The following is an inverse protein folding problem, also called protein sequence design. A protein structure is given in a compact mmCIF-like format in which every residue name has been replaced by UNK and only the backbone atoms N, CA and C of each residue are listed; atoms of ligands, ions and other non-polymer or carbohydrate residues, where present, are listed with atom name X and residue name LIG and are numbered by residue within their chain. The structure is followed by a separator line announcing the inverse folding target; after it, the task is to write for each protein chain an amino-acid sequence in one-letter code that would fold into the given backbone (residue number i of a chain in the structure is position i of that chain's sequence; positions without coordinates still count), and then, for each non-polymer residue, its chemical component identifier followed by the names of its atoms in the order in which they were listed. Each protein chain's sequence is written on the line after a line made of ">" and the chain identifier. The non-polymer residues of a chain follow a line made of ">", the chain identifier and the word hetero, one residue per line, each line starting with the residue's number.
data_IF_873308356327
#
_entry.id   IF_873308356327
#
_cell.length_a   1.000
_cell.length_b   1.000
_cell.length_c   1.000
_cell.angle_alpha   90.00
_cell.angle_beta   90.00
_cell.angle_gamma   90.00
#
_symmetry.space_group_name_H-M   'P 1'
#
loop_
_entity.id
_entity.type
_entity.pdbx_description
1 polymer ?
#
# COMPACT_ATOMS: atom_id res chain seq x y z
N UNK A 1 -6.41 -24.16 2.95
CA UNK A 1 -5.32 -22.56 3.12
C UNK A 1 -5.66 -21.48 3.92
N UNK A 2 -5.64 -21.73 5.13
CA UNK A 2 -5.67 -20.58 6.87
C UNK A 2 -4.58 -19.72 5.90
N UNK A 3 -5.43 -18.62 5.68
CA UNK A 3 -4.60 -17.66 5.39
C UNK A 3 -5.38 -16.25 6.13
N UNK A 4 -5.40 -15.12 6.25
CA UNK A 4 -5.71 -13.74 6.93
C UNK A 4 -5.85 -12.87 5.14
N UNK A 5 -7.10 -12.68 4.97
CA UNK A 5 -7.56 -11.86 3.87
C UNK A 5 -7.50 -10.46 4.30
N UNK A 6 -6.90 -9.14 3.53
CA UNK A 6 -7.32 -8.09 3.79
C UNK A 6 -7.51 -6.95 2.53
N UNK A 7 -8.65 -6.40 2.89
CA UNK A 7 -8.99 -5.61 1.76
C UNK A 7 -8.06 -4.15 1.45
N UNK A 8 -7.78 -4.29 0.33
CA UNK A 8 -6.81 -2.81 0.40
C UNK A 8 -7.00 -1.91 -1.07
N UNK A 9 -6.81 -0.41 -1.40
CA UNK A 9 -7.19 0.08 -2.63
C UNK A 9 -8.16 1.07 -1.74
N UNK A 10 -8.77 1.73 -3.07
CA UNK A 10 -9.70 2.66 -2.73
C UNK A 10 -10.87 2.40 -2.38
N UNK A 11 -11.79 1.16 -2.53
CA UNK A 11 -12.84 0.69 -1.95
C UNK A 11 -12.77 0.29 -0.50
N UNK A 12 -11.78 0.13 0.02
CA UNK A 12 -11.50 -0.20 1.37
C UNK A 12 -11.14 1.10 1.96
N UNK A 13 -10.05 1.84 1.80
CA UNK A 13 -10.27 3.16 1.83
C UNK A 13 -11.16 4.18 2.11
N UNK A 14 -11.93 4.01 1.43
CA UNK A 14 -13.10 4.78 1.50
C UNK A 14 -13.58 6.13 0.98
N UNK A 15 -12.33 6.48 0.14
CA UNK A 15 -12.24 7.59 -0.56
C UNK A 15 -12.00 7.06 -2.15
N UNK A 16 -12.54 8.17 -2.82
CA UNK A 16 -12.41 8.03 -4.45
C UNK A 16 -12.62 6.74 -5.54
N UNK A 17 -13.41 6.03 -4.78
CA UNK A 17 -13.24 4.23 -5.31
C UNK A 17 -14.08 4.94 -6.31
N UNK A 18 -15.20 5.39 -6.55
CA UNK A 18 -16.03 6.44 -7.70
C UNK A 18 -15.46 7.85 -7.97
N UNK A 19 -15.00 8.00 -9.19
CA UNK A 19 -14.71 9.16 -9.80
C UNK A 19 -15.99 10.06 -10.50
N UNK A 20 -17.20 9.37 -10.92
CA UNK A 20 -18.00 9.75 -11.71
C UNK A 20 -19.50 9.92 -11.39
N UNK A 21 -19.43 9.02 -9.87
CA UNK A 21 -20.78 9.17 -9.43
C UNK A 21 -20.68 9.25 -7.85
N UNK A 22 -21.39 9.60 -6.99
CA UNK A 22 -21.73 9.54 -5.18
C UNK A 22 -22.32 8.88 -4.85
N UNK A 23 -23.21 8.01 -5.63
CA UNK A 23 -23.94 7.32 -5.40
C UNK A 23 -23.37 5.99 -4.37
N UNK A 24 -22.11 5.88 -3.92
CA UNK A 24 -21.35 4.88 -3.19
C UNK A 24 -21.31 3.58 -4.39
N UNK A 25 -21.53 3.70 -5.45
CA UNK A 25 -21.23 2.10 -6.32
C UNK A 25 -19.71 2.38 -6.96
N UNK A 26 -19.57 1.03 -6.59
CA UNK A 26 -18.03 1.28 -7.32
C UNK A 26 -17.82 1.61 -8.78
N UNK A 27 -16.91 2.00 -9.42
CA UNK A 27 -17.21 2.41 -10.94
C UNK A 27 -17.11 1.46 -11.28
N UNK A 28 -17.29 1.58 -12.61
CA UNK A 28 -16.81 0.55 -13.95
C UNK A 28 -15.44 0.01 -14.24
N UNK A 29 -14.23 1.30 -13.70
CA UNK A 29 -13.19 0.83 -13.93
C UNK A 29 -12.58 1.03 -12.47
N UNK A 30 -12.87 0.52 -11.84
CA UNK A 30 -12.85 0.29 -10.59
C UNK A 30 -12.83 -0.80 -9.90
N UNK A 31 -11.63 -1.66 -8.86
CA UNK A 31 -12.03 -2.83 -8.62
C UNK A 31 -11.80 -2.88 -7.17
N UNK A 32 -12.20 -3.76 -6.33
CA UNK A 32 -11.96 -4.69 -5.02
C UNK A 32 -10.28 -5.36 -4.66
N UNK A 33 -9.45 -4.67 -3.89
CA UNK A 33 -8.33 -5.11 -4.29
C UNK A 33 -8.57 -5.94 -2.73
N UNK A 34 -7.45 -7.19 -3.01
CA UNK A 34 -7.65 -8.16 -1.89
C UNK A 34 -6.07 -8.53 -1.17
N UNK A 35 -5.85 -8.17 -0.21
CA UNK A 35 -4.72 -8.61 0.36
C UNK A 35 -4.64 -9.95 0.92
N UNK A 36 -3.83 -11.17 0.56
CA UNK A 36 -3.84 -12.52 1.25
C UNK A 36 -2.48 -12.71 1.97
N UNK A 37 -2.63 -12.96 3.28
CA UNK A 37 -0.95 -13.25 4.22
C UNK A 37 -1.52 -14.60 4.57
N UNK A 38 -0.62 -15.30 3.96
CA UNK A 38 -0.40 -16.84 4.53
C UNK A 38 0.04 -17.26 5.73
N UNK A 39 -0.44 -17.73 6.55
CA UNK A 39 -0.21 -18.82 7.89
C UNK A 39 1.06 -19.10 7.29
N UNK A 40 1.96 -18.62 8.80
CA UNK A 40 3.02 -19.49 8.98
C UNK A 40 4.10 -19.35 8.16
N UNK A 41 4.53 -17.95 8.00
CA UNK A 41 5.77 -17.24 7.54
C UNK A 41 5.16 -15.98 7.47
N UNK A 42 7.01 -15.72 7.98
CA UNK A 42 7.62 -14.18 8.11
C UNK A 42 8.74 -14.28 7.68
N UNK A 43 9.04 -13.20 6.68
CA UNK A 43 10.54 -12.64 6.61
C UNK A 43 10.56 -11.95 7.25
N UNK A 44 12.16 -11.64 7.60
CA UNK A 44 13.10 -10.54 8.57
C UNK A 44 13.60 -9.55 7.47
N UNK A 45 13.35 -8.51 7.67
CA UNK A 45 13.77 -7.09 7.13
C UNK A 45 15.23 -6.20 7.60
N UNK A 46 15.88 -5.81 6.71
CA UNK A 46 17.07 -5.46 7.70
C UNK A 46 16.61 -4.17 7.46
N UNK A 47 16.72 -3.03 8.75
CA UNK A 47 15.79 -2.41 9.42
C UNK A 47 14.35 -2.33 9.60
N UNK A 48 13.64 -3.53 9.45
CA UNK A 48 11.96 -3.47 10.02
C UNK A 48 12.71 -4.19 11.22
N UNK A 49 13.06 -5.52 11.16
CA UNK A 49 13.18 -6.57 12.19
C UNK A 49 14.08 -6.23 13.03
N UNK A 50 13.29 -6.08 14.20
CA UNK A 50 14.20 -5.78 15.52
C UNK A 50 15.27 -6.98 16.01
N UNK A 51 14.90 -7.55 15.82
CA UNK A 51 14.91 -9.29 16.43
C UNK A 51 14.48 -9.63 17.89
N UNK A 52 13.62 -8.82 17.89
CA UNK A 52 13.17 -9.10 19.88
C UNK A 52 12.28 -10.24 19.93
N UNK A 53 11.33 -10.93 18.94
CA UNK A 53 10.05 -11.62 19.07
C UNK A 53 10.93 -13.22 18.80
N UNK A 54 10.68 -13.87 19.37
CA UNK A 54 10.69 -15.55 19.25
C UNK A 54 10.99 -15.93 17.93
N UNK A 55 12.20 -17.30 17.19
CA UNK A 55 12.30 -16.65 16.36
C UNK A 55 12.81 -16.06 15.22
N UNK A 56 13.03 -14.66 15.85
CA UNK A 56 14.01 -13.56 14.81
C UNK A 56 15.22 -13.49 15.13
N UNK A 57 15.99 -13.94 15.94
CA UNK A 57 17.03 -13.47 16.87
C UNK A 57 18.28 -14.50 15.72
N UNK A 58 17.54 -15.49 14.96
CA UNK A 58 18.57 -16.73 14.14
C UNK A 58 18.25 -16.30 12.79
N UNK A 59 16.77 -15.80 12.55
CA UNK A 59 16.66 -15.47 11.35
C UNK A 59 17.02 -14.87 10.32
N UNK A 60 17.35 -15.58 9.03
CA UNK A 60 18.23 -14.25 7.95
C UNK A 60 17.33 -13.44 8.00
N UNK A 61 18.14 -12.70 7.71
CA UNK A 61 17.40 -11.15 7.18
C UNK A 61 18.18 -10.88 5.87
N UNK A 62 16.91 -10.15 5.36
CA UNK A 62 16.79 -9.95 3.74
C UNK A 62 17.31 -8.51 3.29
N UNK A 63 18.61 -8.22 2.56
CA UNK A 63 18.56 -6.91 2.74
C UNK A 63 17.55 -6.21 1.74
N UNK A 64 16.87 -4.71 2.07
CA UNK A 64 16.29 -3.80 1.51
C UNK A 64 16.98 -2.53 0.65
N UNK A 65 16.79 -2.98 -0.78
CA UNK A 65 17.39 -1.57 -1.69
C UNK A 65 16.12 -1.00 -2.10
N UNK A 66 16.23 0.47 -2.32
CA UNK A 66 14.88 0.76 -3.25
C UNK A 66 13.51 0.29 -2.99
N UNK A 67 13.52 0.07 -1.50
CA UNK A 67 11.95 -0.83 -1.19
C UNK A 67 12.01 -2.08 -1.38
N UNK A 68 12.80 -2.49 -2.36
CA UNK A 68 12.70 -4.67 -2.65
C UNK A 68 13.85 -5.04 -1.62
N UNK A 69 13.15 -6.04 -1.58
CA UNK A 69 14.09 -7.01 -0.38
C UNK A 69 14.66 -8.25 -1.76
N UNK A 70 15.88 -8.92 -1.42
CA UNK A 70 16.38 -9.47 -2.03
C UNK A 70 16.40 -10.78 -2.13
N UNK A 71 15.73 -11.78 -2.05
CA UNK A 71 15.61 -13.30 -2.28
C UNK A 71 16.59 -14.35 -3.03
N UNK A 72 16.74 -15.51 -2.23
CA UNK A 72 17.02 -16.26 -2.94
C UNK A 72 16.52 -17.15 -4.60
N UNK A 73 15.07 -17.09 -4.17
CA UNK A 73 14.63 -17.67 -5.60
C UNK A 73 14.08 -16.81 -6.63
N UNK A 74 13.65 -16.80 -7.35
CA UNK A 74 13.22 -16.20 -8.50
C UNK A 74 11.68 -15.91 -8.03
N UNK A 75 11.15 -14.78 -7.74
CA UNK A 75 10.16 -14.35 -7.08
C UNK A 75 9.15 -13.92 -8.36
N UNK A 76 9.31 -13.46 -9.38
CA UNK A 76 8.17 -13.10 -10.78
C UNK A 76 7.66 -11.64 -10.24
N UNK A 77 7.36 -11.08 -11.22
CA UNK A 77 6.76 -9.86 -11.54
C UNK A 77 5.44 -9.15 -11.67
N UNK A 78 4.42 -10.56 -11.36
CA UNK A 78 2.94 -10.69 -11.44
C UNK A 78 2.44 -10.59 -9.79
N UNK A 79 2.08 -9.63 -8.86
CA UNK A 79 1.78 -9.82 -7.80
C UNK A 79 -0.34 -10.58 -7.43
N UNK A 80 -0.81 -10.05 -8.62
CA UNK A 80 -1.90 -9.66 -8.30
C UNK A 80 -2.84 -10.89 -9.61
N UNK A 81 -3.89 -11.51 -9.39
CA UNK A 81 -4.78 -12.45 -9.52
C UNK A 81 -5.77 -11.40 -10.55
N UNK A 82 -6.10 -10.79 -11.34
CA UNK A 82 -7.37 -10.01 -11.60
C UNK A 82 -8.34 -11.21 -11.93
N UNK A 83 -9.77 -10.81 -11.39
CA UNK A 83 -10.95 -11.34 -11.52
C UNK A 83 -12.11 -10.39 -12.19
N UNK A 84 -12.24 -10.42 -13.31
CA UNK A 84 -13.64 -9.80 -14.19
C UNK A 84 -14.59 -9.69 -13.25
N UNK A 85 -15.45 -8.46 -13.40
CA UNK A 85 -16.90 -8.47 -13.20
C UNK A 85 -17.98 -9.20 -13.11
N UNK A 86 -18.64 -9.70 -12.22
CA UNK A 86 -20.16 -10.37 -13.21
C UNK A 86 -20.86 -10.48 -12.22
N UNK A 87 -22.29 -9.76 -12.89
CA UNK A 87 -23.71 -9.41 -12.31
C UNK A 87 -23.09 -8.29 -11.25
N UNK A 88 -23.74 -8.45 -10.16
CA UNK A 88 -23.54 -7.32 -8.98
C UNK A 88 -22.30 -7.61 -8.31
N UNK A 89 -20.93 -7.65 -9.01
CA UNK A 89 -19.78 -8.14 -8.47
C UNK A 89 -18.99 -7.15 -8.91
N UNK A 90 -18.33 -6.23 -8.76
CA UNK A 90 -17.23 -5.29 -9.59
C UNK A 90 -16.00 -6.45 -9.69
N UNK A 91 -15.25 -6.12 -10.33
CA UNK A 91 -13.86 -6.24 -10.55
C UNK A 91 -12.83 -6.45 -9.48
N UNK A 92 -11.98 -7.51 -9.11
CA UNK A 92 -11.34 -7.89 -8.01
C UNK A 92 -9.77 -8.46 -8.70
N UNK A 93 -9.16 -7.56 -7.69
CA UNK A 93 -7.30 -8.22 -7.50
C UNK A 93 -7.01 -9.03 -6.59
N UNK A 94 -6.82 -9.80 -6.39
CA UNK A 94 -6.25 -10.76 -5.34
C UNK A 94 -4.80 -10.87 -5.23
N UNK A 95 -4.14 -10.26 -4.12
CA UNK A 95 -2.77 -10.49 -4.50
C UNK A 95 -2.34 -11.41 -3.18
N UNK A 96 -1.77 -12.06 -3.70
CA UNK A 96 -0.50 -13.15 -2.53
C UNK A 96 0.37 -12.43 -2.13
N UNK A 97 0.65 -11.79 -0.86
CA UNK A 97 1.46 -11.08 -0.02
C UNK A 97 1.98 -12.45 0.86
N UNK A 98 3.60 -11.95 1.21
CA UNK A 98 4.22 -12.75 2.56
C UNK A 98 4.75 -11.74 3.37
N UNK A 99 3.93 -12.00 4.72
CA UNK A 99 4.30 -11.70 5.70
C UNK A 99 5.40 -10.78 6.16
N UNK A 100 5.52 -10.43 6.58
CA UNK A 100 6.93 -10.13 7.25
C UNK A 100 7.18 -9.32 9.03
N UNK A 101 8.07 -9.89 9.57
CA UNK A 101 8.00 -9.25 10.93
C UNK A 101 8.00 -8.06 10.90
N UNK A 102 6.89 -7.60 11.66
CA UNK A 102 6.98 -5.68 12.46
C UNK A 102 7.92 -5.78 13.90
N UNK A 103 9.01 -5.57 13.54
CA UNK A 103 9.99 -5.46 15.17
C UNK A 103 9.03 -4.76 16.00
N UNK A 104 8.18 -5.76 16.54
CA UNK A 104 7.65 -4.76 18.09
C UNK A 104 8.16 -3.38 18.74
N UNK A 105 7.84 -2.20 18.43
CA UNK A 105 7.85 -0.88 18.50
C UNK A 105 8.94 -0.50 17.50
N UNK A 106 7.75 0.29 16.91
CA UNK A 106 8.14 1.36 16.15
C UNK A 106 9.43 2.35 16.62
N UNK A 107 10.42 2.11 17.21
CA UNK A 107 11.39 3.29 17.61
C UNK A 107 12.38 3.61 17.39
N UNK A 108 12.77 2.82 16.00
CA UNK A 108 14.07 3.04 14.78
C UNK A 108 14.03 3.41 13.39
N UNK A 109 12.54 3.20 13.34
CA UNK A 109 12.42 3.92 11.65
C UNK A 109 11.46 5.38 12.13
N UNK A 110 13.03 6.24 12.50
CA UNK A 110 12.71 7.50 13.26
C UNK A 110 11.27 8.27 12.78
N UNK A 111 11.54 9.40 13.49
CA UNK A 111 10.23 10.70 13.00
C UNK A 111 10.71 11.30 11.55
N UNK A 112 11.33 10.86 11.02
CA UNK A 112 11.72 10.97 9.93
C UNK A 112 10.73 10.41 8.54
N UNK A 113 10.07 9.28 9.03
CA UNK A 113 8.73 8.37 8.54
C UNK A 113 7.39 9.48 8.92
N UNK A 114 6.39 10.06 8.31
CA UNK A 114 5.81 11.66 8.55
C UNK A 114 4.57 10.56 9.36
N UNK A 115 3.86 9.34 9.14
CA UNK A 115 2.68 9.57 9.98
C UNK A 115 3.01 8.22 10.90
N UNK A 116 2.52 8.70 12.36
CA UNK A 116 2.26 7.99 13.27
C UNK A 116 1.48 6.89 12.81
N UNK A 117 2.40 5.44 12.21
CA UNK A 117 1.81 4.78 11.88
C UNK A 117 1.09 3.41 12.86
N UNK A 118 0.16 3.15 12.70
CA UNK A 118 -0.68 2.36 13.90
C UNK A 118 0.27 0.91 13.72
N UNK A 119 0.51 0.59 15.45
CA UNK A 119 1.41 -0.64 15.58
C UNK A 119 0.66 -1.75 14.92
N UNK A 120 -0.01 -1.99 14.42
CA UNK A 120 -1.16 -3.18 14.18
C UNK A 120 -1.43 -3.70 12.66
N UNK A 121 -0.94 -3.41 11.71
CA UNK A 121 -0.77 -3.71 10.46
C UNK A 121 0.20 -4.16 10.36
N UNK A 122 0.18 -5.54 9.58
CA UNK A 122 1.22 -6.03 9.09
C UNK A 122 2.21 -6.03 8.09
N UNK A 123 3.17 -5.52 8.48
CA UNK A 123 4.34 -5.33 7.37
C UNK A 123 4.26 -6.29 6.45
N UNK A 124 4.71 -6.23 4.78
CA UNK A 124 4.31 -7.20 4.20
C UNK A 124 5.18 -6.98 2.65
N UNK A 125 5.47 -8.34 1.77
CA UNK A 125 6.19 -8.32 0.63
C UNK A 125 5.53 -8.62 -0.33
N UNK A 126 5.77 -8.20 -1.59
CA UNK A 126 4.37 -8.76 -3.40
C UNK A 126 5.40 -8.89 -4.17
N UNK A 127 5.14 -10.00 -4.84
CA UNK A 127 5.87 -10.54 -6.05
C UNK A 127 6.11 -9.40 -7.61
N UNK A 128 6.91 -8.35 -7.01
CA UNK A 128 7.11 -7.26 -7.96
C UNK A 128 8.38 -6.87 -8.46
N UNK A 129 8.82 -7.43 -8.84
CA UNK A 129 10.60 -7.50 -9.11
C UNK A 129 10.70 -5.98 -10.10
N UNK A 130 11.96 -5.21 -9.81
CA UNK A 130 12.41 -3.71 -11.03
C UNK A 130 12.23 -4.56 -12.44
N UNK A 131 12.59 -4.07 -12.87
CA UNK A 131 13.42 -4.27 -14.52
C UNK A 131 14.48 -4.52 -14.86
N UNK A 132 14.84 -5.63 -15.05
CA UNK A 132 15.57 -6.30 -14.87
C UNK A 132 16.39 -7.42 -13.84
N UNK A 133 15.51 -7.44 -13.03
CA UNK A 133 15.42 -8.33 -11.41
C UNK A 133 14.06 -9.32 -11.63
N UNK A 134 15.00 -10.51 -10.72
CA UNK A 134 14.19 -11.89 -11.07
C UNK A 134 13.88 -11.75 -9.64
N UNK A 135 14.63 -11.69 -8.57
CA UNK A 135 14.91 -12.71 -7.46
C UNK A 135 14.96 -11.20 -6.08
N UNK A 136 13.81 -10.77 -6.48
CA UNK A 136 13.25 -9.73 -5.49
C UNK A 136 11.84 -9.68 -5.19
N UNK A 137 11.68 -9.16 -4.30
CA UNK A 137 10.09 -8.63 -3.59
C UNK A 137 9.80 -7.63 -3.29
N UNK A 138 9.12 -6.89 -3.21
CA UNK A 138 9.01 -5.26 -3.56
C UNK A 138 8.33 -5.32 -1.94
N UNK A 139 8.37 -4.43 -0.95
CA UNK A 139 7.74 -3.62 0.37
C UNK A 139 6.75 -3.46 0.02
N UNK A 140 5.52 -3.80 0.69
CA UNK A 140 4.11 -3.20 0.79
C UNK A 140 3.73 -2.56 1.76
N UNK A 141 3.42 -1.02 1.86
CA UNK A 141 2.65 -0.42 2.84
C UNK A 141 1.38 -0.39 3.11
N UNK A 142 0.16 -1.18 2.20
CA UNK A 142 -0.88 -1.11 1.87
C UNK A 142 -1.76 -0.99 3.07
N UNK A 143 -1.49 -2.23 3.92
CA UNK A 143 -2.32 -1.83 4.91
C UNK A 143 -2.31 -0.64 5.78
N UNK A 144 -0.96 -0.09 6.32
CA UNK A 144 -0.74 0.75 7.02
C UNK A 144 -1.15 2.02 6.07
N UNK A 145 -1.27 2.41 4.61
CA UNK A 145 -1.82 3.13 4.28
C UNK A 145 -3.41 3.18 4.22
N UNK A 146 -3.84 2.04 3.88
CA UNK A 146 -5.23 2.25 4.25
C UNK A 146 -5.76 3.06 5.47
N UNK A 147 -4.85 3.04 6.78
CA UNK A 147 -5.40 2.91 7.98
C UNK A 147 -5.22 4.65 8.09
N UNK A 148 -4.11 5.19 7.08
CA UNK A 148 -3.96 6.88 7.07
C UNK A 148 -5.05 7.26 6.66
N UNK A 149 -5.40 6.44 5.22
CA UNK A 149 -6.39 7.19 4.32
C UNK A 149 -8.02 6.96 4.91
N UNK A 150 -7.96 5.88 6.01
CA UNK A 150 -9.18 6.10 6.09
C UNK A 150 -9.09 7.00 7.97
N UNK A 151 -8.70 7.74 7.97
CA UNK A 151 -8.29 8.82 8.83
C UNK A 151 -8.22 9.85 8.34
N UNK A 152 -8.53 10.47 7.19
CA UNK A 152 -8.65 11.51 6.51
C UNK A 152 -9.78 12.13 7.24
N UNK A 153 -10.17 13.98 7.55
CA UNK A 153 -10.63 14.75 7.56
C UNK A 153 -11.56 14.36 5.93
N UNK A 154 -12.66 15.22 6.80
CA UNK A 154 -13.77 15.09 5.22
C UNK A 154 -12.78 16.20 3.96
N UNK A 155 -12.37 16.83 4.30
CA UNK A 155 -11.75 17.89 3.61
C UNK A 155 -10.30 17.59 3.17
N UNK A 156 -10.04 16.38 3.90
CA UNK A 156 -8.82 15.70 3.49
C UNK A 156 -8.74 14.70 1.93
N UNK A 157 -10.19 14.03 2.42
CA UNK A 157 -10.63 12.97 1.53
C UNK A 157 -11.39 13.70 -0.14
N UNK A 158 -11.66 14.40 0.20
CA UNK A 158 -12.11 15.41 -0.85
C UNK A 158 -11.30 15.74 -1.83
N UNK A 159 -10.22 16.41 -1.18
CA UNK A 159 -9.22 16.77 -1.90
C UNK A 159 -8.18 15.52 -2.29
N UNK A 160 -7.51 14.46 -1.76
CA UNK A 160 -7.52 13.99 -2.67
C UNK A 160 -8.59 13.02 -3.79
N UNK A 161 -9.66 12.84 -3.26
CA UNK A 161 -10.54 12.62 -4.46
C UNK A 161 -10.65 13.35 -5.46
N UNK A 162 -10.48 14.80 -5.34
CA UNK A 162 -9.97 15.70 -6.58
C UNK A 162 -8.15 15.36 -7.40
N UNK A 163 -7.20 15.27 -6.46
CA UNK A 163 -5.99 14.91 -6.78
C UNK A 163 -6.04 13.35 -7.84
N UNK A 164 -6.70 12.63 -7.20
CA UNK A 164 -6.92 11.06 -7.89
C UNK A 164 -7.94 11.21 -9.18
N UNK A 165 -8.48 12.52 -9.06
CA UNK A 165 -9.51 12.59 -10.54
C UNK A 165 -8.33 13.19 -11.84
N UNK A 166 -7.68 14.03 -11.23
CA UNK A 166 -6.67 14.21 -12.08
C UNK A 166 -5.47 13.69 -12.82
N UNK A 167 -4.90 13.14 -11.85
CA UNK A 167 -4.12 12.02 -11.77
C UNK A 167 -4.75 10.88 -12.64
N UNK A 168 -5.72 10.61 -12.69
CA UNK A 168 -6.24 9.30 -13.42
C UNK A 168 -7.14 9.34 -14.76
N UNK A 169 -7.92 10.90 -14.69
CA UNK A 169 -8.84 11.19 -15.86
C UNK A 169 -8.03 12.18 -16.62
N UNK A 170 -7.86 13.13 -16.09
CA UNK A 170 -7.65 14.87 -16.66
C UNK A 170 -6.30 14.72 -17.40
N UNK A 171 -5.34 14.57 -16.30
CA UNK A 171 -3.68 14.54 -17.10
C UNK A 171 -3.81 13.26 -18.47
N UNK A 172 -4.33 11.93 -18.13
CA UNK A 172 -4.21 11.18 -19.79
C UNK A 172 -5.12 11.63 -20.30
N UNK A 173 -6.38 12.14 -20.63
CA UNK A 173 -7.06 12.74 -21.75
C UNK A 173 -6.43 14.32 -21.99
N UNK A 174 -6.09 14.96 -21.31
CA UNK A 174 -5.84 16.69 -21.80
C UNK A 174 -4.19 16.26 -22.19
N UNK A 175 -3.37 15.22 -21.41
CA UNK A 175 -1.75 16.00 -21.63
C UNK A 175 -0.97 14.39 -21.63
N UNK A 176 -1.62 13.66 -22.59
CA UNK A 176 -1.07 12.53 -22.84
C UNK A 176 -0.12 11.34 -21.68
N UNK A 177 -0.36 12.12 -20.58
CA UNK A 177 0.97 11.61 -19.69
C UNK A 177 0.34 10.07 -19.10
N UNK A 178 1.14 8.76 -19.87
CA UNK A 178 0.66 7.69 -19.21
C UNK A 178 1.48 7.05 -18.60
N UNK A 179 2.35 7.53 -17.74
CA UNK A 179 3.27 6.96 -16.91
C UNK A 179 2.32 7.52 -15.30
N UNK A 180 1.55 8.21 -15.17
CA UNK A 180 1.40 8.77 -13.97
C UNK A 180 0.14 8.19 -13.79
N UNK A 181 0.02 7.10 -12.50
CA UNK A 181 -0.67 6.42 -11.82
C UNK A 181 -1.59 6.94 -10.40
N UNK A 182 -2.55 6.32 -10.29
CA UNK A 182 -3.38 6.83 -8.84
C UNK A 182 -2.76 6.87 -8.03
N UNK A 183 -0.91 6.35 -7.72
CA UNK A 183 -0.40 5.76 -6.21
C UNK A 183 0.29 7.01 -6.36
N UNK A 184 0.74 7.72 -7.46
CA UNK A 184 1.36 9.66 -7.28
C UNK A 184 0.40 10.13 -6.87
N UNK A 185 -0.61 10.22 -6.80
CA UNK A 185 -1.72 10.73 -6.34
C UNK A 185 -1.79 10.59 -4.59
N UNK A 186 -1.93 9.35 -4.34
CA UNK A 186 -1.72 9.39 -3.05
C UNK A 186 -0.56 9.44 -1.98
N UNK A 187 0.71 9.54 -2.74
CA UNK A 187 1.75 9.70 -2.36
C UNK A 187 2.06 10.83 -2.24
N UNK A 188 2.04 12.02 -3.23
CA UNK A 188 1.49 13.59 -2.89
C UNK A 188 0.66 13.80 -1.73
N UNK A 189 -0.66 12.90 -1.72
CA UNK A 189 -1.52 13.47 -0.69
C UNK A 189 -0.45 13.32 0.66
N UNK A 190 -0.23 12.13 1.03
CA UNK A 190 0.97 11.47 2.39
C UNK A 190 1.91 12.67 2.18
N UNK A 191 2.83 12.77 1.34
CA UNK A 191 3.69 14.30 1.53
C UNK A 191 3.64 15.53 1.99
N UNK A 192 2.03 15.82 1.27
CA UNK A 192 1.26 17.16 2.06
C UNK A 192 0.94 16.93 3.47
N UNK A 193 0.61 15.72 3.54
CA UNK A 193 0.02 15.74 5.39
C UNK A 193 0.76 16.14 6.17
N UNK A 194 2.62 15.00 5.56
CA UNK A 194 3.38 15.20 6.22
C UNK A 194 4.02 16.67 6.67
N UNK A 195 3.85 16.97 5.53
CA UNK A 195 4.61 18.69 5.41
C UNK A 195 3.55 19.95 6.37
N UNK A 196 2.31 19.54 6.60
CA UNK A 196 1.80 20.28 7.31
C UNK A 196 1.73 19.87 8.99
N UNK A 197 1.44 18.58 9.02
CA UNK A 197 2.30 17.92 10.68
C UNK A 197 3.33 18.49 11.30
N UNK A 198 4.48 19.12 10.31
CA UNK A 198 5.37 19.47 10.97
C UNK A 198 5.15 20.91 10.66
N UNK A 199 4.22 21.72 10.50
CA UNK A 199 3.80 23.21 10.73
C UNK A 199 3.47 23.37 12.20
N UNK A 200 4.51 23.89 12.94
CA UNK A 200 4.35 24.55 14.50
C UNK A 200 3.09 26.01 14.41
N UNK A 201 2.43 26.14 13.20
CA UNK A 201 1.88 27.17 13.09
C UNK A 201 0.31 26.84 12.65
N UNK A 202 -0.06 25.33 12.47
CA UNK A 202 -1.14 24.85 11.60
C UNK A 202 -2.58 24.46 12.65
N UNK A 203 -2.36 25.02 13.62
CA UNK A 203 -2.97 25.39 15.04
C UNK A 203 -3.37 27.20 15.35
N UNK A 204 -4.07 28.11 14.19
CA UNK A 204 -4.32 29.33 14.79
C UNK A 204 -5.19 29.57 14.03
#
# INVERSE_FOLDING_TARGET
>A
DSGRMYMTGSYAEGWANSLVQVNGRTAADSDIDWTVLPDGQALHLEGFCMRYSNGCETAPVLPVSEGHAVVATGSGSQPANSSPACGVRPAQDLCHAIGCCNGSKNTRLGSDFPLNMGNEAPLHLVRATRPNSTNELRVSFSLQEKDIMRRLSTVQGQLFTLIKFIFKRHLPLTLDTTGLKTYHAKTLLFFMLEKRGRDPKAEA
#
